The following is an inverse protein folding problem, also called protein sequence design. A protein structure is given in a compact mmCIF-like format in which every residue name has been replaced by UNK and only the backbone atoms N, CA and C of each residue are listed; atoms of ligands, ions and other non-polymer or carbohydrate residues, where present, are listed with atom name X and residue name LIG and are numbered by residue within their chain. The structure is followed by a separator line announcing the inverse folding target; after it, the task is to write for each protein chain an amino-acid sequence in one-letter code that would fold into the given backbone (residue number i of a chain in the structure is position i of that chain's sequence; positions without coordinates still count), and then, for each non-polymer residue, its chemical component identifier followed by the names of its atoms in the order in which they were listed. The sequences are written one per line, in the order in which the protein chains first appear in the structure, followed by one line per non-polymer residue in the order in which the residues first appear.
data_IF_644390590625
#
_entry.id   IF_644390590625
#
_cell.length_a   1.000
_cell.length_b   1.000
_cell.length_c   1.000
_cell.angle_alpha   90.00
_cell.angle_beta   90.00
_cell.angle_gamma   90.00
#
_symmetry.space_group_name_H-M   'P 1'
#
loop_
_entity.id
_entity.type
_entity.pdbx_description
1 polymer ?
#
# COMPACT_ATOMS: atom_id res chain seq x y z
N UNK A 1 -3.98 -6.52 -5.05
CA UNK A 1 -4.28 -5.52 -5.68
C UNK A 1 -3.61 -5.28 -7.11
N UNK A 2 -2.02 -5.27 -7.38
CA UNK A 2 -2.13 -5.16 -8.95
C UNK A 2 -2.37 -6.65 -10.20
N UNK A 3 -2.61 -7.94 -8.90
CA UNK A 3 -3.53 -8.88 -10.02
C UNK A 3 -4.82 -8.29 -10.60
N UNK A 4 -5.53 -7.49 -9.45
CA UNK A 4 -6.83 -7.41 -9.68
C UNK A 4 -7.48 -6.55 -10.74
N UNK A 5 -6.00 -5.46 -11.00
CA UNK A 5 -5.78 -4.80 -11.88
C UNK A 5 -4.97 -5.27 -13.21
N UNK A 6 -5.21 -6.57 -13.10
CA UNK A 6 -4.61 -7.60 -14.91
C UNK A 6 -3.17 -7.07 -14.85
N UNK A 7 -2.39 -6.59 -14.10
CA UNK A 7 -0.96 -6.67 -13.60
C UNK A 7 -0.31 -8.06 -12.85
N UNK A 8 -0.23 -9.12 -13.69
CA UNK A 8 0.41 -10.00 -13.04
C UNK A 8 2.51 -10.27 -13.78
N UNK A 9 3.09 -9.50 -12.68
CA UNK A 9 4.36 -9.55 -13.34
C UNK A 9 5.39 -9.65 -12.20
N UNK A 10 6.62 -10.56 -12.40
CA UNK A 10 7.60 -10.60 -11.21
C UNK A 10 8.40 -8.92 -11.37
N UNK A 11 8.05 -7.83 -12.04
CA UNK A 11 8.12 -6.81 -11.61
C UNK A 11 8.54 -6.02 -10.31
N UNK A 12 6.84 -5.91 -10.23
CA UNK A 12 6.20 -5.61 -9.18
C UNK A 12 6.95 -5.93 -7.74
N UNK A 13 6.99 -7.05 -7.08
CA UNK A 13 7.80 -7.42 -6.57
C UNK A 13 9.01 -7.08 -6.25
N UNK A 14 9.90 -7.29 -6.96
CA UNK A 14 11.27 -6.74 -7.25
C UNK A 14 11.35 -5.05 -6.93
N UNK A 15 10.42 -4.44 -7.86
CA UNK A 15 10.62 -2.83 -7.44
C UNK A 15 10.16 -2.91 -5.90
N UNK A 16 9.17 -2.98 -5.57
CA UNK A 16 8.62 -2.95 -4.44
C UNK A 16 9.21 -4.08 -3.06
N UNK A 17 10.53 -4.35 -3.16
CA UNK A 17 10.78 -5.41 -1.94
C UNK A 17 12.14 -4.03 -1.35
N UNK A 18 11.98 -3.25 -1.72
CA UNK A 18 12.98 -2.24 -1.18
C UNK A 18 12.37 -1.62 0.25
N UNK A 19 10.57 -1.76 0.06
CA UNK A 19 9.86 -0.90 1.39
C UNK A 19 9.78 -1.91 2.16
N UNK A 20 9.91 -2.78 2.13
CA UNK A 20 9.48 -4.22 3.24
C UNK A 20 10.30 -3.68 4.57
N UNK A 21 9.30 -3.74 5.82
CA UNK A 21 9.86 -3.70 6.73
C UNK A 21 9.99 -1.65 7.24
N UNK A 22 9.32 -0.99 5.84
CA UNK A 22 8.94 0.51 6.30
C UNK A 22 9.52 1.09 4.67
N UNK A 23 11.17 0.65 4.49
CA UNK A 23 12.22 1.29 3.48
C UNK A 23 13.35 0.41 4.08
N UNK A 24 13.42 -1.23 3.97
CA UNK A 24 14.33 -2.06 4.47
C UNK A 24 14.53 -1.89 5.78
N UNK A 25 13.67 -1.90 6.44
CA UNK A 25 13.17 -2.48 7.87
C UNK A 25 13.45 -1.35 8.89
N UNK A 26 14.10 -0.06 8.42
CA UNK A 26 14.41 1.00 9.28
C UNK A 26 13.11 1.15 9.76
N UNK A 27 11.79 1.23 9.55
CA UNK A 27 10.46 1.82 10.69
C UNK A 27 9.89 2.51 10.09
N UNK A 28 10.40 3.26 8.81
CA UNK A 28 9.99 4.24 8.42
C UNK A 28 8.46 4.04 7.47
N UNK A 29 7.97 4.67 6.73
CA UNK A 29 6.10 4.53 5.98
C UNK A 29 5.65 2.93 5.69
N UNK A 30 5.26 2.42 6.38
CA UNK A 30 4.47 1.69 5.82
C UNK A 30 4.80 0.89 4.50
N UNK A 31 5.30 -0.37 4.54
CA UNK A 31 5.28 -1.08 2.91
C UNK A 31 4.27 -1.44 2.12
N UNK A 32 3.52 -1.57 2.88
CA UNK A 32 1.59 -2.39 2.40
C UNK A 32 1.61 -0.90 1.91
N UNK A 33 1.19 0.03 2.45
CA UNK A 33 0.79 1.42 2.18
C UNK A 33 1.80 2.26 1.19
N UNK A 34 2.74 2.09 1.21
CA UNK A 34 3.38 2.59 -0.22
C UNK A 34 3.19 1.65 -1.40
N UNK A 35 2.74 0.35 -1.37
CA UNK A 35 2.23 -1.06 -2.00
C UNK A 35 0.99 -0.13 -2.77
N UNK A 36 0.13 0.18 -2.06
CA UNK A 36 -1.15 0.56 -1.74
C UNK A 36 -1.09 2.24 -3.00
N UNK A 37 -0.31 3.17 -2.63
CA UNK A 37 -0.06 4.16 -3.46
C UNK A 37 0.88 3.71 -4.73
N UNK A 38 1.87 2.69 -4.96
CA UNK A 38 2.46 2.40 -6.03
C UNK A 38 1.32 1.98 -7.43
N UNK A 39 0.24 1.40 -6.82
CA UNK A 39 -1.13 0.54 -7.62
C UNK A 39 -1.88 2.28 -7.88
N UNK A 40 -2.07 2.95 -7.33
CA UNK A 40 -2.39 4.46 -7.30
C UNK A 40 -1.52 4.71 -9.05
N UNK A 41 -0.22 5.04 -8.81
CA UNK A 41 0.95 5.38 -9.86
C UNK A 41 0.45 4.82 -10.87
N UNK A 42 0.32 3.13 -10.81
CA UNK A 42 0.46 2.58 -12.21
C UNK A 42 -0.83 2.71 -12.93
N UNK A 43 -2.37 3.64 -12.27
CA UNK A 43 -3.54 2.84 -13.27
C UNK A 43 -3.29 5.01 -13.41
N UNK A 44 -3.03 5.89 -12.08
CA UNK A 44 -3.29 7.51 -12.61
C UNK A 44 -2.03 8.21 -12.82
N UNK A 45 -0.70 7.50 -12.45
CA UNK A 45 0.27 8.13 -12.62
C UNK A 45 0.65 9.05 -13.78
N UNK A 46 1.83 9.55 -14.10
CA UNK A 46 2.38 10.29 -14.71
C UNK A 46 3.14 9.83 -15.78
N UNK A 47 3.09 9.97 -17.13
CA UNK A 47 4.04 9.01 -18.30
C UNK A 47 5.36 9.97 -18.75
N UNK A 48 4.83 11.52 -18.82
CA UNK A 48 5.73 12.55 -18.63
C UNK A 48 6.11 13.80 -17.34
N UNK A 49 7.46 14.29 -17.51
CA UNK A 49 6.64 15.50 -16.31
C UNK A 49 5.38 16.62 -16.32
N UNK A 50 5.35 16.76 -17.26
CA UNK A 50 4.33 17.25 -17.98
C UNK A 50 2.59 17.26 -17.04
N UNK A 51 2.59 15.91 -17.13
CA UNK A 51 0.97 15.42 -16.62
C UNK A 51 0.35 16.09 -15.64
N UNK A 52 -1.02 16.07 -15.77
CA UNK A 52 -1.38 16.42 -14.44
C UNK A 52 -1.20 15.20 -13.19
N UNK A 53 -0.76 16.39 -11.35
CA UNK A 53 -0.71 14.89 -10.93
C UNK A 53 -2.01 15.18 -9.07
N UNK A 54 -2.94 15.93 -9.63
CA UNK A 54 -3.75 16.42 -9.04
C UNK A 54 -4.70 14.88 -8.58
N UNK A 55 -4.87 14.45 -9.84
CA UNK A 55 -6.01 13.05 -9.31
C UNK A 55 -5.08 12.37 -8.28
N UNK A 56 -4.07 11.60 -9.03
CA UNK A 56 -2.96 10.47 -8.09
C UNK A 56 -3.26 11.12 -6.85
N UNK A 57 -2.45 12.16 -6.74
CA UNK A 57 -2.18 13.23 -5.52
C UNK A 57 -3.46 13.35 -4.51
N UNK A 58 -4.50 13.41 -5.14
CA UNK A 58 -5.61 13.23 -4.03
C UNK A 58 -6.36 11.85 -3.94
N UNK A 59 -6.09 10.66 -4.33
CA UNK A 59 -6.54 9.56 -4.45
C UNK A 59 -5.57 9.03 -3.18
N UNK A 60 -3.99 9.19 -3.43
CA UNK A 60 -3.12 8.86 -2.45
C UNK A 60 -3.02 9.65 -0.93
N UNK A 61 -3.53 10.85 -1.05
CA UNK A 61 -4.40 11.19 0.25
C UNK A 61 -5.56 10.50 1.04
N UNK A 62 -6.59 10.14 0.30
CA UNK A 62 -7.46 9.86 0.60
C UNK A 62 -6.95 8.57 1.38
N UNK A 63 -6.54 7.52 0.68
CA UNK A 63 -5.68 6.37 1.13
C UNK A 63 -5.09 6.85 2.23
N UNK A 64 -3.56 7.44 2.53
CA UNK A 64 -2.69 7.78 3.40
C UNK A 64 -3.79 8.03 4.92
N UNK A 65 -5.05 8.96 4.63
CA UNK A 65 -5.70 9.22 5.83
C UNK A 65 -6.29 8.35 6.10
N UNK A 66 -7.38 7.64 5.96
CA UNK A 66 -7.81 6.21 5.97
C UNK A 66 -7.09 5.15 6.63
N UNK A 67 -6.21 5.23 5.84
CA UNK A 67 -4.45 4.35 6.79
C UNK A 67 -4.49 4.67 7.90
N UNK A 68 -4.10 5.72 8.13
CA UNK A 68 -3.81 6.66 9.33
C UNK A 68 -4.71 6.38 10.41
N UNK A 69 -6.24 6.72 10.26
CA UNK A 69 -6.95 6.65 11.15
C UNK A 69 -7.45 5.22 11.61
N UNK A 70 -7.53 4.27 10.44
CA UNK A 70 -7.93 2.65 10.98
C UNK A 70 -6.53 1.60 11.63
N UNK A 71 -5.85 2.55 11.53
CA UNK A 71 -4.54 1.74 11.84
C UNK A 71 -3.56 2.52 12.83
N UNK A 72 -3.69 3.53 12.87
CA UNK A 72 -3.23 4.91 14.26
C UNK A 72 -1.96 5.38 14.11
N UNK A 73 -0.85 4.81 12.45
CA UNK A 73 0.33 5.48 12.30
C UNK A 73 0.11 4.64 11.10
N UNK A 74 1.30 5.60 10.27
CA UNK A 74 1.80 4.94 9.06
C UNK A 74 3.35 4.58 9.12
N UNK A 75 3.59 5.10 10.09
CA UNK A 75 5.05 4.61 10.63
C UNK A 75 5.08 2.99 10.98
N UNK A 76 6.16 2.01 9.84
CA UNK A 76 6.26 0.48 10.45
C UNK A 76 6.43 0.32 11.99
N UNK A 77 7.53 1.17 12.21
CA UNK A 77 8.28 0.96 13.43
C UNK A 77 6.80 1.17 14.70
N UNK A 78 5.98 2.12 14.41
CA UNK A 78 5.05 2.50 15.74
C UNK A 78 3.91 1.56 15.01
N UNK A 79 3.53 1.07 14.12
CA UNK A 79 2.60 -0.07 13.95
C UNK A 79 3.57 -1.16 14.90
N UNK A 80 4.57 -1.93 14.62
CA UNK A 80 5.04 -2.91 15.09
C UNK A 80 5.57 -3.21 16.14
N UNK A 81 5.91 -1.62 16.26
CA UNK A 81 6.59 -1.73 17.93
C UNK A 81 8.34 -2.46 17.59
N UNK A 82 8.67 -2.74 16.31
CA UNK A 82 9.96 -3.64 16.68
C UNK A 82 10.99 -2.81 15.87
N UNK A 83 12.09 -2.94 16.27
CA UNK A 83 13.22 -2.03 14.85
C UNK A 83 13.98 -3.41 14.10
N UNK A 84 13.45 -4.02 12.95
CA UNK A 84 13.71 -5.11 12.18
C UNK A 84 14.98 -4.85 11.45
N UNK A 85 15.88 -3.96 11.92
CA UNK A 85 16.93 -3.56 11.65
C UNK A 85 18.05 -4.69 12.15
N UNK A 86 17.57 -4.92 13.19
CA UNK A 86 18.33 -5.76 14.34
C UNK A 86 17.50 -7.30 14.39
N UNK A 87 19.05 -8.10 14.49
CA UNK A 87 18.31 -9.55 14.11
C UNK A 87 17.19 -9.83 15.19
N UNK A 88 17.33 -9.64 16.43
CA UNK A 88 16.37 -9.60 17.60
C UNK A 88 14.68 -9.05 17.23
N UNK A 89 14.24 -7.88 16.55
CA UNK A 89 13.65 -6.96 16.18
C UNK A 89 12.82 -8.18 15.12
N UNK A 90 13.84 -8.60 14.20
CA UNK A 90 13.70 -9.75 12.74
C UNK A 90 12.87 -10.98 13.12
N UNK A 91 13.43 -11.32 14.52
CA UNK A 91 13.01 -12.60 15.01
C UNK A 91 11.79 -12.72 15.70
N UNK A 92 11.53 -10.92 16.57
CA UNK A 92 10.51 -11.47 17.37
C UNK A 92 8.69 -10.68 16.11
N UNK A 93 9.55 -10.42 14.48
CA UNK A 93 8.56 -10.00 13.90
C UNK A 93 7.31 -11.43 13.83
N UNK A 94 7.90 -12.76 13.78
CA UNK A 94 7.55 -14.22 13.07
C UNK A 94 7.32 -14.66 14.54
N UNK A 95 7.82 -14.49 15.39
CA UNK A 95 7.61 -15.47 16.81
C UNK A 95 6.84 -15.25 17.27
N UNK A 96 6.25 -13.65 17.98
CA UNK A 96 5.54 -13.05 18.54
C UNK A 96 4.12 -12.66 18.03
N UNK A 97 4.01 -12.87 16.96
CA UNK A 97 2.49 -13.05 15.59
C UNK A 97 2.52 -11.66 15.12
N UNK A 98 3.40 -10.70 15.34
CA UNK A 98 3.25 -9.27 15.00
C UNK A 98 3.12 -9.78 13.18
N UNK A 99 3.86 -10.14 12.78
CA UNK A 99 3.63 -10.55 11.23
C UNK A 99 2.19 -10.65 10.66
N UNK A 100 1.32 -11.82 11.17
CA UNK A 100 0.31 -11.88 11.52
C UNK A 100 -1.09 -10.89 11.88
N UNK A 101 -1.03 -10.81 12.62
CA UNK A 101 -1.65 -9.64 13.42
C UNK A 101 -1.88 -7.97 13.22
N UNK A 102 -0.46 -7.65 12.74
CA UNK A 102 0.26 -6.05 12.40
C UNK A 102 0.25 -6.28 10.66
N UNK A 103 1.12 -6.47 10.36
CA UNK A 103 1.44 -6.83 8.92
C UNK A 103 0.55 -7.06 8.21
N UNK A 104 -0.17 -8.51 8.10
CA UNK A 104 -1.27 -8.53 7.18
C UNK A 104 -2.56 -7.98 7.33
N UNK A 105 -2.95 -7.17 7.93
CA UNK A 105 -3.81 -6.43 8.98
C UNK A 105 -3.54 -5.03 8.03
N UNK A 106 -2.38 -5.05 7.98
CA UNK A 106 -1.97 -3.42 7.14
C UNK A 106 -1.89 -3.77 5.88
N UNK A 107 -1.53 -4.93 5.61
CA UNK A 107 -1.72 -5.85 3.63
C UNK A 107 -3.49 -5.92 3.29
N UNK A 108 -3.97 -6.05 4.58
CA UNK A 108 -5.83 -6.28 3.29
C UNK A 108 -5.86 -4.75 3.78
N UNK A 109 -5.98 -4.38 4.79
CA UNK A 109 -6.18 -2.32 5.10
C UNK A 109 -5.93 -1.99 3.47
N UNK A 110 -4.35 -2.03 3.19
CA UNK A 110 -4.09 -0.84 2.16
C UNK A 110 -4.30 -1.71 1.02
N UNK A 111 -4.87 -3.05 0.55
CA UNK A 111 -5.66 -3.39 -0.36
C UNK A 111 -6.61 -3.25 -0.32
N UNK A 112 -7.62 -3.11 0.75
CA UNK A 112 -9.37 -2.65 0.48
C UNK A 112 -9.13 -1.13 0.03
N UNK A 113 -8.45 -0.44 0.81
CA UNK A 113 -8.60 1.05 0.69
C UNK A 113 -8.06 1.21 -0.98
N UNK A 114 -7.18 0.58 -1.59
CA UNK A 114 -7.28 1.30 -3.20
C UNK A 114 -7.61 0.46 -3.91
N UNK A 115 -8.46 -0.69 -3.42
CA UNK A 115 -9.08 -1.26 -4.50
C UNK A 115 -10.80 -0.45 -4.55
N UNK A 116 -10.99 0.24 -3.21
CA UNK A 116 -11.81 1.07 -3.16
C UNK A 116 -12.17 2.42 -4.17
N UNK A 117 -10.42 2.52 -3.90
CA UNK A 117 -10.59 3.84 -5.27
C UNK A 117 -10.20 3.64 -6.95
N UNK A 118 -9.41 2.87 -7.04
CA UNK A 118 -8.92 1.92 -8.13
C UNK A 118 -10.23 1.06 -8.86
N UNK A 119 -11.42 1.05 -8.21
CA UNK A 119 -12.63 0.03 -9.15
C UNK A 119 -12.93 1.51 -10.21
N UNK A 120 -13.02 0.89 -11.42
CA UNK A 120 -13.63 1.75 -12.28
C UNK A 120 -15.12 2.06 -11.77
N UNK A 121 -15.42 3.68 -12.19
CA UNK A 121 -16.68 3.58 -11.72
C UNK A 121 -17.87 2.98 -12.84
N UNK A 122 -18.57 2.25 -11.59
CA UNK A 122 -19.90 1.30 -12.56
C UNK A 122 -19.99 1.81 -13.95
N UNK A 123 -20.08 1.41 -15.31
CA UNK A 123 -20.67 2.14 -16.56
C UNK A 123 -21.96 2.59 -16.05
N UNK A 124 -22.45 4.15 -16.85
CA UNK A 124 -24.05 4.57 -16.25
C UNK A 124 -24.68 3.52 -17.27
N UNK A 125 -25.58 2.43 -16.11
CA UNK A 125 -26.22 1.52 -16.59
C UNK A 125 -26.74 1.92 -17.76
N UNK A 126 -27.29 0.73 -18.58
CA UNK A 126 -27.79 0.90 -19.87
C UNK A 126 -29.20 1.33 -19.47
N UNK A 127 -29.33 2.01 -19.94
CA UNK A 127 -31.09 2.53 -20.53
C UNK A 127 -31.42 1.82 -21.59
N UNK A 128 -32.27 0.81 -21.78
CA UNK A 128 -32.33 -0.13 -22.91
C UNK A 128 -33.20 0.92 -23.94
N UNK A 129 -32.77 0.58 -25.31
CA UNK A 129 -33.42 0.67 -26.09
C UNK A 129 -33.78 -0.76 -27.21
#
# INVERSE_FOLDING_TARGET
MCQALGLDTPLLPRLATGFGGGIAGSGATCGALVGAIMAVGLVYGRTTPQDDRRRPYAISQRIYSAFEQEMGSTQCRQLTGLDLRTPEGYRQLFTTGVHERVCARAVALAERLALEQLRPAQPPGRQGG
#
